data_IF_387234349674
#
_entry.id   IF_387234349674
#
_cell.length_a   1.000
_cell.length_b   1.000
_cell.length_c   1.000
_cell.angle_alpha   90.00
_cell.angle_beta   90.00
_cell.angle_gamma   90.00
#
_symmetry.space_group_name_H-M   'P 1'
#
loop_
_entity.id
_entity.type
_entity.pdbx_description
1 polymer ?
#
# COMPACT_ATOMS: atom_id res chain seq x y z
N UNK A 1 5.34 5.31 6.12
CA UNK A 1 5.35 6.07 7.78
C UNK A 1 4.20 6.96 7.21
N UNK A 2 3.66 7.53 8.80
CA UNK A 2 2.74 8.44 8.25
C UNK A 2 3.44 9.78 7.38
N UNK A 3 4.72 10.18 8.02
CA UNK A 3 5.32 10.96 7.23
C UNK A 3 5.37 10.54 5.52
N UNK A 4 5.46 9.65 4.82
CA UNK A 4 5.72 9.37 3.62
C UNK A 4 4.32 9.52 2.84
N UNK A 5 3.06 9.05 3.74
CA UNK A 5 2.20 9.30 3.14
C UNK A 5 1.00 10.38 3.34
N UNK A 6 1.61 11.47 4.38
CA UNK A 6 1.58 12.73 4.05
C UNK A 6 1.97 13.35 3.50
N UNK A 7 3.15 13.08 2.51
CA UNK A 7 4.11 14.03 1.97
C UNK A 7 3.41 13.58 0.68
N UNK A 8 3.37 11.94 0.32
CA UNK A 8 2.68 11.62 -1.42
C UNK A 8 1.53 10.43 -1.04
N UNK A 9 0.57 10.52 -2.00
CA UNK A 9 -0.24 9.38 -1.91
C UNK A 9 -1.12 9.13 -2.81
N UNK A 10 -1.74 7.78 -3.18
CA UNK A 10 -2.77 7.96 -4.28
C UNK A 10 -4.11 8.22 -3.70
N UNK A 11 -4.75 9.35 -4.14
CA UNK A 11 -6.19 9.83 -3.79
C UNK A 11 -6.95 8.35 -3.48
N UNK A 12 -7.99 8.89 -2.16
CA UNK A 12 -8.71 7.59 -1.82
C UNK A 12 -7.79 6.52 -0.82
N UNK A 13 -6.42 6.79 -0.96
CA UNK A 13 -5.86 5.68 -0.15
C UNK A 13 -5.93 6.28 1.36
N UNK A 14 -5.47 4.26 2.12
CA UNK A 14 -5.94 4.51 4.00
C UNK A 14 -3.85 4.40 3.96
N UNK A 15 -3.90 5.58 5.49
CA UNK A 15 -2.75 4.90 5.92
C UNK A 15 -2.81 3.78 6.53
N UNK A 16 -1.91 2.89 6.60
CA UNK A 16 -1.72 1.18 6.95
C UNK A 16 -1.60 1.59 7.81
N UNK A 17 -2.41 1.52 8.92
CA UNK A 17 -2.07 1.58 10.70
C UNK A 17 -2.55 0.25 11.64
N UNK A 18 -2.20 0.39 12.94
CA UNK A 18 -2.73 -0.94 13.15
C UNK A 18 -3.88 -1.32 13.61
N UNK A 19 -4.81 -0.01 13.73
CA UNK A 19 -6.15 0.06 13.77
C UNK A 19 -7.20 -0.60 12.52
N UNK A 20 -6.44 0.18 11.79
CA UNK A 20 -7.09 -0.30 10.25
C UNK A 20 -6.31 -1.78 9.84
N UNK A 21 -5.62 -2.38 10.42
CA UNK A 21 -5.16 -3.83 9.86
C UNK A 21 -6.25 -4.25 10.91
N UNK A 22 -6.64 -4.13 11.88
CA UNK A 22 -7.54 -4.97 13.03
C UNK A 22 -8.99 -4.73 11.94
N UNK A 23 -9.38 -3.83 11.35
CA UNK A 23 -10.90 -3.45 10.92
C UNK A 23 -10.44 -4.25 9.86
N UNK A 24 -9.96 -4.54 9.01
CA UNK A 24 -9.72 -4.98 7.37
C UNK A 24 -9.90 -6.55 7.91
N UNK A 25 -9.50 -7.52 9.50
CA UNK A 25 -9.22 -8.58 9.80
C UNK A 25 -10.71 -8.79 10.32
N UNK A 26 -11.64 -7.80 10.67
CA UNK A 26 -12.63 -7.82 11.08
C UNK A 26 -13.84 -7.98 10.06
N UNK A 27 -13.95 -7.05 9.89
CA UNK A 27 -15.06 -6.38 8.87
C UNK A 27 -14.93 -6.52 7.39
N UNK A 28 -14.14 -6.20 6.68
CA UNK A 28 -13.61 -6.36 5.34
C UNK A 28 -14.29 -7.20 4.12
N UNK A 29 -14.40 -7.32 3.08
CA UNK A 29 -15.14 -8.75 2.54
C UNK A 29 -13.57 -9.50 2.33
N UNK A 30 -13.53 -10.48 1.78
CA UNK A 30 -12.05 -11.22 1.15
C UNK A 30 -12.24 -11.26 -0.01
N UNK A 31 -13.24 -11.45 -0.74
CA UNK A 31 -13.25 -11.71 -2.29
C UNK A 31 -12.60 -10.14 -2.99
N UNK A 32 -13.24 -8.81 -1.94
CA UNK A 32 -12.77 -7.83 -2.65
C UNK A 32 -11.38 -7.22 -2.92
N UNK A 33 -11.28 -6.64 -3.84
CA UNK A 33 -9.78 -6.26 -4.67
C UNK A 33 -9.30 -5.28 -3.05
N UNK A 34 -8.22 -5.53 -2.25
CA UNK A 34 -7.20 -4.47 -1.93
C UNK A 34 -5.63 -4.76 -2.48
N UNK A 35 -5.54 -3.65 -3.04
CA UNK A 35 -4.38 -3.14 -3.56
C UNK A 35 -3.31 -2.44 -2.34
N UNK A 36 -2.45 -2.85 -1.95
CA UNK A 36 -1.20 -2.72 -0.86
C UNK A 36 -0.50 -1.96 -1.31
N UNK A 37 0.46 -0.40 -0.76
CA UNK A 37 1.40 0.06 -1.83
C UNK A 37 2.79 0.46 -0.69
N UNK A 38 3.78 0.63 -0.76
CA UNK A 38 4.48 1.61 0.31
C UNK A 38 5.68 2.22 -1.21
N UNK A 39 6.38 2.78 -1.17
CA UNK A 39 7.29 4.34 -1.76
C UNK A 39 7.97 2.85 -2.64
N UNK A 40 8.28 1.76 -2.87
CA UNK A 40 9.18 0.83 -3.74
C UNK A 40 8.54 -0.23 -4.01
N UNK A 41 7.25 -0.60 -3.16
CA UNK A 41 6.79 -2.27 -3.19
C UNK A 41 7.35 -3.23 -2.52
N UNK A 42 7.81 -3.12 -1.71
CA UNK A 42 8.86 -4.27 -1.25
C UNK A 42 8.22 -4.35 0.21
N UNK A 43 7.79 -3.39 1.29
CA UNK A 43 7.15 -4.09 2.28
C UNK A 43 5.36 -4.04 2.11
N UNK A 44 4.65 -3.75 1.20
CA UNK A 44 3.51 -4.20 0.27
C UNK A 44 3.20 -5.19 -0.22
N UNK A 45 4.47 -6.02 -0.35
CA UNK A 45 4.24 -7.30 -0.76
C UNK A 45 4.32 -8.50 0.52
N UNK A 46 4.84 -8.03 1.57
CA UNK A 46 5.31 -9.14 2.60
C UNK A 46 3.43 -8.84 2.88
N UNK A 47 3.02 -7.77 3.15
CA UNK A 47 1.57 -7.20 3.74
C UNK A 47 0.30 -8.00 3.03
N UNK A 48 0.57 -7.90 1.58
CA UNK A 48 -0.63 -8.53 0.55
C UNK A 48 -0.32 -10.35 0.71
N UNK A 49 0.79 -10.86 1.09
CA UNK A 49 1.31 -12.17 1.09
C UNK A 49 0.24 -12.80 3.10
N UNK A 50 0.93 -11.55 3.75
CA UNK A 50 0.17 -11.73 5.26
C UNK A 50 -1.61 -11.84 5.24
N UNK A 51 -2.17 -10.86 4.56
CA UNK A 51 -3.71 -11.00 4.42
C UNK A 51 -4.61 -12.33 3.39
N UNK A 52 -3.00 -12.66 2.10
CA UNK A 52 -3.82 -13.59 1.84
C UNK A 52 -3.76 -14.48 2.45
N UNK A 53 -2.25 -15.36 3.73
CA UNK A 53 -2.78 -16.20 4.52
C UNK A 53 -3.51 -15.95 5.75
N UNK A 54 -4.66 -14.95 5.49
CA UNK A 54 -5.66 -14.78 6.75
C UNK A 54 -7.14 -14.95 5.74
N UNK A 55 -6.91 -15.59 4.63
CA UNK A 55 -8.49 -15.90 3.44
C UNK A 55 -8.81 -14.81 2.73
N UNK A 56 -8.10 -13.48 2.14
CA UNK A 56 -8.51 -12.79 1.37
C UNK A 56 -7.95 -13.12 0.42
N UNK A 57 -9.03 -13.41 -0.51
CA UNK A 57 -8.56 -14.04 -2.29
C UNK A 57 -8.18 -13.27 -3.11
N UNK A 58 -8.13 -12.11 -2.61
CA UNK A 58 -8.00 -10.67 -3.73
C UNK A 58 -7.16 -10.00 -3.43
N UNK A 59 -5.58 -10.19 -2.59
CA UNK A 59 -4.86 -8.98 -2.13
C UNK A 59 -3.58 -8.72 -3.57
N UNK A 60 -3.43 -7.60 -3.48
CA UNK A 60 -2.34 -7.52 -4.77
C UNK A 60 -1.42 -6.42 -3.88
N UNK A 61 0.14 -6.65 -4.70
CA UNK A 61 0.82 -5.21 -4.07
C UNK A 61 1.20 -4.97 -5.29
N UNK A 62 1.23 -3.29 -4.91
CA UNK A 62 1.54 -2.55 -6.26
C UNK A 62 3.20 -2.39 -6.76
N UNK A 63 3.47 -2.87 -8.19
CA UNK A 63 4.82 -3.09 -8.49
C UNK A 63 5.22 -2.25 -8.22
N UNK A 64 6.40 -2.05 -7.96
CA UNK A 64 7.52 -0.96 -7.86
C UNK A 64 6.84 0.11 -7.10
N UNK A 65 5.85 -0.08 -6.24
CA UNK A 65 5.45 1.23 -5.32
C UNK A 65 4.75 2.41 -5.62
N UNK A 66 5.13 3.56 -4.70
CA UNK A 66 4.48 4.81 -5.19
C UNK A 66 5.77 5.33 -6.92
N UNK A 67 6.47 4.97 -6.27
CA UNK A 67 7.76 5.54 -7.09
C UNK A 67 7.58 5.32 -8.76
N UNK A 68 7.31 3.80 -8.84
CA UNK A 68 6.85 3.07 -10.35
C UNK A 68 5.57 4.13 -10.77
N UNK A 69 4.75 3.71 -9.82
CA UNK A 69 3.13 4.59 -10.33
C UNK A 69 3.53 6.36 -10.92
N UNK A 70 4.21 6.71 -10.16
CA UNK A 70 4.77 8.56 -10.30
C UNK A 70 5.69 8.67 -12.02
N UNK A 71 6.08 7.12 -12.12
CA UNK A 71 7.01 6.95 -13.33
C UNK A 71 6.25 6.80 -14.44
N UNK A 72 5.61 5.54 -14.24
CA UNK A 72 5.13 5.14 -15.09
C UNK A 72 3.69 5.44 -15.54
N UNK A 73 2.25 5.91 -14.70
CA UNK A 73 1.07 6.03 -14.75
C UNK A 73 0.59 7.68 -14.13
N UNK A 74 1.42 8.42 -13.54
CA UNK A 74 1.01 9.43 -13.07
C UNK A 74 1.97 10.74 -12.69
N UNK A 75 2.82 11.38 -13.48
CA UNK A 75 3.62 12.33 -13.66
C UNK A 75 3.48 13.29 -12.61
N UNK A 76 2.49 13.76 -12.16
CA UNK A 76 1.85 14.93 -11.48
C UNK A 76 2.18 14.74 -10.27
N UNK A 77 2.30 12.79 -9.44
CA UNK A 77 2.55 12.84 -8.33
C UNK A 77 4.15 12.90 -8.29
N UNK A 78 4.62 13.64 -6.85
CA UNK A 78 6.18 13.82 -7.06
C UNK A 78 6.75 12.70 -6.23
N UNK A 79 8.58 12.35 -6.84
CA UNK A 79 8.90 11.27 -6.39
C UNK A 79 9.95 12.34 -5.54
N UNK A 80 10.40 11.04 -4.57
CA UNK A 80 10.74 11.12 -3.28
C UNK A 80 11.85 10.00 -2.93
N UNK A 81 13.56 10.10 -2.51
CA UNK A 81 13.84 8.99 -2.17
C UNK A 81 14.09 9.40 -0.54
N UNK A 82 14.17 8.03 0.09
CA UNK A 82 14.41 7.87 1.81
C UNK A 82 15.90 7.57 1.79
N UNK A 83 16.54 9.09 2.06
CA UNK A 83 18.04 8.70 3.05
C UNK A 83 17.80 7.29 4.14
N UNK A 84 18.67 6.89 3.37
CA UNK A 84 18.91 5.98 4.56
C UNK A 84 19.93 5.59 6.00
N UNK A 85 18.92 5.42 6.83
CA UNK A 85 19.32 5.43 8.23
C UNK A 85 20.13 4.30 8.67
#
# INVERSE_FOLDING_TARGET
TREEWEAVKLPGSYLFTQELMQEILSKWSREKLVVIYDHQGTRSMDAAAYFQGHGFDNVKSLRGGLDAYSAEVDSSLPRYHLEQA
#
